data_IF_362990501890
#
_entry.id   IF_362990501890
#
_cell.length_a   1.000
_cell.length_b   1.000
_cell.length_c   1.000
_cell.angle_alpha   90.00
_cell.angle_beta   90.00
_cell.angle_gamma   90.00
#
_symmetry.space_group_name_H-M   'P 1'
#
loop_
_entity.id
_entity.type
_entity.pdbx_description
1 polymer ?
#
# COMPACT_ATOMS: atom_id res chain seq x y z
N UNK A 1 -10.12 -39.71 -61.25
CA UNK A 1 -11.16 -40.05 -60.60
C UNK A 1 -12.18 -39.01 -60.05
N UNK A 2 -13.58 -38.83 -60.28
CA UNK A 2 -14.56 -37.96 -59.73
C UNK A 2 -15.47 -38.58 -58.49
N UNK A 3 -15.54 -37.68 -57.82
CA UNK A 3 -17.11 -37.70 -57.21
C UNK A 3 -17.79 -38.24 -56.26
N UNK A 4 -17.89 -37.50 -55.23
CA UNK A 4 -19.42 -37.76 -54.01
C UNK A 4 -19.31 -37.88 -52.96
N UNK A 5 -19.48 -37.36 -51.67
CA UNK A 5 -21.02 -37.32 -51.26
C UNK A 5 -20.92 -37.71 -49.92
N UNK A 6 -21.23 -37.91 -48.84
CA UNK A 6 -22.36 -36.48 -48.08
C UNK A 6 -22.69 -36.61 -46.78
N UNK A 7 -22.59 -35.39 -46.12
CA UNK A 7 -23.74 -34.94 -45.18
C UNK A 7 -23.47 -35.30 -43.65
N UNK A 8 -22.81 -34.54 -42.58
CA UNK A 8 -23.55 -33.41 -42.12
C UNK A 8 -22.71 -32.37 -41.31
N UNK A 9 -23.07 -30.95 -40.68
CA UNK A 9 -23.91 -30.35 -40.52
C UNK A 9 -23.37 -29.11 -40.21
N UNK A 10 -24.17 -27.60 -40.79
CA UNK A 10 -25.26 -26.54 -40.10
C UNK A 10 -24.50 -26.47 -39.28
N UNK A 11 -24.60 -25.52 -38.08
CA UNK A 11 -24.68 -24.02 -38.82
C UNK A 11 -23.62 -22.86 -38.79
N UNK A 12 -23.24 -21.75 -39.23
CA UNK A 12 -23.86 -20.57 -39.75
C UNK A 12 -24.68 -19.71 -38.54
N UNK A 13 -24.32 -18.48 -38.28
CA UNK A 13 -23.80 -17.21 -39.02
C UNK A 13 -22.64 -16.61 -38.86
N UNK A 14 -22.02 -15.86 -40.01
CA UNK A 14 -21.27 -14.47 -38.94
C UNK A 14 -21.90 -13.63 -39.93
N UNK A 15 -21.93 -12.11 -39.41
CA UNK A 15 -21.71 -10.82 -40.18
C UNK A 15 -22.88 -10.03 -39.15
N UNK A 16 -22.14 -8.51 -38.47
CA UNK A 16 -22.39 -7.39 -39.49
C UNK A 16 -23.89 -6.75 -39.24
N UNK A 17 -23.74 -5.82 -37.93
CA UNK A 17 -23.49 -4.95 -37.64
C UNK A 17 -23.40 -3.70 -38.91
N UNK A 18 -24.81 -3.37 -39.65
CA UNK A 18 -25.61 -1.75 -39.74
C UNK A 18 -26.49 -1.91 -39.84
N UNK A 19 -27.11 -0.40 -39.57
CA UNK A 19 -28.54 0.54 -39.69
C UNK A 19 -29.30 0.07 -38.56
N UNK A 20 -29.85 0.59 -37.51
CA UNK A 20 -30.51 1.75 -37.67
C UNK A 20 -30.63 3.15 -36.68
N UNK A 21 -31.41 3.64 -36.94
CA UNK A 21 -31.47 5.28 -36.06
C UNK A 21 -33.11 5.30 -35.72
N UNK A 22 -32.29 6.22 -34.29
CA UNK A 22 -33.54 7.28 -33.54
C UNK A 22 -34.89 5.52 -33.02
N UNK A 23 -35.25 6.12 -31.62
CA UNK A 23 -35.66 7.48 -30.87
C UNK A 23 -35.71 7.45 -29.50
N UNK A 24 -34.96 8.69 -28.76
CA UNK A 24 -35.34 8.77 -27.61
C UNK A 24 -36.10 8.13 -26.92
N UNK A 25 -35.85 7.32 -25.74
CA UNK A 25 -37.32 6.97 -25.17
C UNK A 25 -37.11 7.35 -23.54
N UNK A 26 -37.97 7.68 -23.20
CA UNK A 26 -38.10 8.18 -21.62
C UNK A 26 -37.96 7.36 -20.14
N UNK A 27 -36.91 7.25 -19.44
CA UNK A 27 -36.94 6.72 -18.25
C UNK A 27 -37.45 5.43 -17.76
N UNK A 28 -36.64 4.64 -17.24
CA UNK A 28 -36.67 3.64 -16.47
C UNK A 28 -37.55 4.27 -15.11
N UNK A 29 -38.29 3.44 -14.53
CA UNK A 29 -38.81 4.10 -13.19
C UNK A 29 -37.99 3.97 -11.73
N UNK A 30 -38.07 4.29 -10.62
CA UNK A 30 -37.42 4.86 -9.47
C UNK A 30 -37.28 3.21 -9.31
N UNK A 31 -36.29 2.98 -8.97
CA UNK A 31 -35.29 1.75 -8.23
C UNK A 31 -35.98 1.83 -7.03
N UNK A 32 -36.39 0.98 -5.77
CA UNK A 32 -36.61 0.66 -4.48
C UNK A 32 -35.49 0.85 -3.59
N UNK A 33 -34.96 1.74 -2.83
CA UNK A 33 -33.72 2.42 -2.07
C UNK A 33 -33.26 1.23 -1.63
N UNK A 34 -31.85 0.74 -1.69
CA UNK A 34 -30.85 -0.40 -1.39
C UNK A 34 -31.39 -0.12 0.09
N UNK A 35 -30.84 -1.17 0.98
CA UNK A 35 -31.15 -1.18 2.14
C UNK A 35 -29.95 0.02 2.83
N UNK A 36 -30.11 1.14 3.29
CA UNK A 36 -28.92 2.32 3.21
C UNK A 36 -27.38 1.36 3.97
N UNK A 37 -26.66 2.08 2.32
CA UNK A 37 -24.88 1.03 3.01
C UNK A 37 -25.20 1.62 4.04
N UNK A 38 -24.36 0.78 4.96
CA UNK A 38 -23.54 0.83 6.02
C UNK A 38 -22.59 1.69 5.90
N UNK A 39 -22.42 2.65 6.44
CA UNK A 39 -21.57 3.97 6.19
C UNK A 39 -20.30 3.28 5.99
N UNK A 40 -19.47 2.60 5.47
CA UNK A 40 -17.81 2.28 5.47
C UNK A 40 -17.24 3.43 6.66
N UNK A 41 -16.90 2.71 7.45
CA UNK A 41 -16.03 3.41 8.78
C UNK A 41 -14.33 3.23 8.30
N UNK A 42 -14.12 3.77 7.14
CA UNK A 42 -13.03 4.00 6.32
C UNK A 42 -12.64 5.07 7.06
N UNK A 43 -11.72 5.37 7.85
CA UNK A 43 -10.61 6.91 8.48
C UNK A 43 -10.31 7.18 7.27
N UNK A 44 -10.29 6.77 6.48
CA UNK A 44 -9.38 7.50 5.58
C UNK A 44 -9.46 8.82 4.43
N UNK A 45 -11.14 8.29 4.61
CA UNK A 45 -12.58 9.41 3.88
C UNK A 45 -12.93 10.95 4.49
N UNK A 46 -12.08 10.73 5.96
CA UNK A 46 -11.82 12.10 6.98
C UNK A 46 -9.95 12.70 6.16
N UNK A 47 -10.98 13.69 5.60
CA UNK A 47 -9.67 15.09 5.17
C UNK A 47 -8.93 15.67 6.69
N UNK A 48 -9.29 15.34 7.85
CA UNK A 48 -8.53 15.53 9.03
C UNK A 48 -7.85 14.48 9.53
N UNK A 49 -8.24 13.19 9.20
CA UNK A 49 -8.08 12.19 9.67
C UNK A 49 -6.20 12.32 9.23
N UNK A 50 -5.07 12.98 9.94
CA UNK A 50 -3.90 12.28 9.72
C UNK A 50 -3.56 11.95 10.84
N UNK A 51 -2.73 10.77 9.84
CA UNK A 51 -1.77 9.51 10.00
C UNK A 51 -1.13 9.85 10.77
N UNK A 52 -0.96 9.45 12.07
CA UNK A 52 0.13 9.63 13.02
C UNK A 52 0.99 9.03 13.33
N UNK A 53 2.20 9.03 13.70
CA UNK A 53 3.46 8.36 13.95
C UNK A 53 3.03 7.10 15.08
N UNK A 54 2.27 7.70 15.71
CA UNK A 54 1.76 6.88 17.24
C UNK A 54 0.35 5.82 15.86
N UNK A 55 -0.47 6.07 15.25
CA UNK A 55 -0.66 5.18 14.48
C UNK A 55 -0.11 4.13 13.80
N UNK A 56 1.16 4.21 12.61
CA UNK A 56 2.17 3.75 12.10
C UNK A 56 3.05 2.78 13.08
N UNK A 57 2.74 3.21 14.65
CA UNK A 57 3.72 2.57 15.51
C UNK A 57 2.73 1.08 15.97
N UNK A 58 1.63 1.29 16.05
CA UNK A 58 0.75 0.34 16.56
C UNK A 58 0.97 -0.92 15.43
N UNK A 59 1.08 -0.45 14.41
CA UNK A 59 0.82 -1.43 13.15
C UNK A 59 2.14 -2.04 13.13
N UNK A 60 3.10 -1.51 13.39
CA UNK A 60 4.97 -1.73 13.54
C UNK A 60 5.08 -2.82 14.54
N UNK A 61 4.19 -2.65 15.43
CA UNK A 61 4.67 -3.72 16.66
C UNK A 61 4.48 -4.75 16.62
N UNK A 62 3.45 -5.25 16.21
CA UNK A 62 3.17 -6.64 15.79
C UNK A 62 4.18 -7.35 14.54
N UNK A 63 4.15 -5.97 13.54
CA UNK A 63 5.20 -6.76 12.75
C UNK A 63 7.15 -6.97 13.31
N UNK A 64 7.51 -6.02 13.76
CA UNK A 64 8.50 -5.96 14.79
C UNK A 64 8.79 -7.70 15.31
N UNK A 65 7.59 -8.18 16.26
CA UNK A 65 7.54 -9.87 16.75
C UNK A 65 7.41 -10.34 15.80
N UNK A 66 6.99 -10.52 14.52
CA UNK A 66 6.58 -11.51 13.45
C UNK A 66 8.53 -11.79 12.98
N UNK A 67 9.01 -10.54 12.89
CA UNK A 67 10.23 -10.39 12.58
C UNK A 67 11.52 -11.10 13.18
N UNK A 68 11.02 -11.08 14.54
CA UNK A 68 11.84 -11.36 15.47
C UNK A 68 11.55 -13.07 15.90
N UNK A 69 10.44 -13.58 15.66
CA UNK A 69 9.96 -14.80 15.37
C UNK A 69 10.49 -15.47 14.46
N UNK A 70 10.20 -14.85 13.12
CA UNK A 70 10.93 -15.50 11.65
C UNK A 70 12.46 -15.75 11.99
N UNK A 71 13.26 -14.60 12.49
CA UNK A 71 14.55 -14.74 12.98
C UNK A 71 15.52 -15.93 13.43
N UNK A 72 14.34 -16.09 14.53
CA UNK A 72 14.06 -17.22 15.48
C UNK A 72 14.29 -18.73 14.68
N UNK A 73 13.63 -18.56 13.73
CA UNK A 73 13.21 -19.76 13.07
C UNK A 73 11.85 -20.63 13.33
N UNK A 74 10.94 -19.71 13.56
CA UNK A 74 9.55 -19.90 14.55
C UNK A 74 8.67 -19.95 13.24
N UNK A 75 7.76 -20.80 13.56
CA UNK A 75 6.07 -20.60 12.51
C UNK A 75 6.09 -19.65 12.56
N UNK A 76 5.45 -18.26 11.42
CA UNK A 76 4.52 -17.65 11.50
C UNK A 76 3.11 -17.82 10.92
N UNK A 77 2.10 -17.25 11.47
CA UNK A 77 0.85 -17.51 11.30
C UNK A 77 0.28 -17.02 10.05
N UNK A 78 -0.63 -16.51 8.85
CA UNK A 78 -0.83 -15.74 7.83
C UNK A 78 -1.25 -14.04 7.94
N UNK A 79 -1.98 -13.88 9.47
CA UNK A 79 -2.47 -12.83 9.88
C UNK A 79 -1.35 -11.84 10.45
N UNK A 80 0.10 -12.59 10.83
CA UNK A 80 0.90 -12.00 11.64
C UNK A 80 1.98 -11.54 10.05
N UNK A 81 1.79 -12.43 9.02
CA UNK A 81 2.18 -11.81 7.82
C UNK A 81 1.69 -10.48 7.43
N UNK A 82 0.47 -10.08 7.33
CA UNK A 82 0.02 -9.29 6.62
C UNK A 82 0.17 -7.97 7.54
N UNK A 83 0.24 -8.27 9.05
CA UNK A 83 0.36 -7.03 10.15
C UNK A 83 1.69 -6.84 9.44
N UNK A 84 2.91 -7.87 9.03
CA UNK A 84 4.37 -6.82 8.82
C UNK A 84 4.46 -6.22 7.04
N UNK A 85 3.73 -7.41 6.40
CA UNK A 85 3.36 -6.83 5.23
C UNK A 85 3.12 -5.01 5.38
N UNK A 86 1.65 -5.11 6.22
CA UNK A 86 1.40 -3.29 6.08
C UNK A 86 2.86 -2.38 6.63
N UNK A 87 3.61 -3.10 8.04
CA UNK A 87 4.15 -2.05 8.73
C UNK A 87 5.55 -1.57 7.59
N UNK A 88 5.71 -3.11 6.63
CA UNK A 88 7.26 -2.64 5.78
C UNK A 88 6.90 -1.88 4.27
N UNK A 89 5.17 -1.92 4.01
CA UNK A 89 4.72 -1.32 3.30
C UNK A 89 5.47 0.54 3.38
N UNK A 90 4.91 0.90 4.15
CA UNK A 90 4.93 2.23 4.47
C UNK A 90 5.87 2.50 4.66
N UNK A 91 7.14 1.90 5.76
CA UNK A 91 8.40 2.18 5.80
C UNK A 91 9.60 2.11 4.74
N UNK A 92 9.20 0.97 3.81
CA UNK A 92 9.78 1.53 2.37
C UNK A 92 9.67 2.21 1.17
N UNK A 93 7.81 2.23 1.34
CA UNK A 93 7.71 3.57 0.25
C UNK A 93 7.91 4.57 0.83
N UNK A 94 7.83 4.94 1.95
CA UNK A 94 9.10 6.25 2.85
C UNK A 94 10.36 6.59 2.56
N UNK A 95 10.97 4.94 2.57
CA UNK A 95 12.32 5.23 2.03
C UNK A 95 12.68 5.74 0.85
N UNK A 96 12.15 4.78 0.07
CA UNK A 96 12.26 4.99 -1.87
C UNK A 96 11.35 5.93 -2.05
N UNK A 97 10.66 6.60 -1.74
CA UNK A 97 10.02 7.73 -1.81
C UNK A 97 10.72 9.39 -1.94
N UNK A 98 11.73 9.10 -0.39
CA UNK A 98 12.52 9.85 0.08
C UNK A 98 13.74 10.08 -1.00
N UNK A 99 14.23 8.89 -1.25
CA UNK A 99 15.35 8.50 -2.24
C UNK A 99 15.27 8.93 -3.98
N UNK A 100 13.66 8.91 -3.76
CA UNK A 100 13.46 9.81 -5.46
C UNK A 100 13.53 10.99 -5.25
N UNK A 101 13.17 11.85 -4.47
CA UNK A 101 12.94 13.00 -4.27
C UNK A 101 14.11 13.81 -3.81
N UNK A 102 14.69 12.92 -3.19
CA UNK A 102 16.01 13.76 -2.59
C UNK A 102 17.04 13.21 -3.48
N UNK A 103 17.62 12.50 -4.40
CA UNK A 103 18.27 12.54 -5.08
C UNK A 103 18.70 13.43 -5.90
N UNK A 104 18.12 14.38 -6.54
CA UNK A 104 18.65 15.53 -7.19
C UNK A 104 18.80 17.09 -6.79
N UNK A 105 18.81 17.03 -5.26
CA UNK A 105 18.59 18.53 -4.61
C UNK A 105 19.87 18.61 -3.74
N UNK A 106 20.29 19.60 -4.08
CA UNK A 106 21.78 19.83 -3.40
C UNK A 106 21.84 19.99 -1.67
N UNK A 107 20.51 19.34 -0.98
CA UNK A 107 20.44 19.63 0.31
C UNK A 107 20.69 18.15 0.88
N UNK A 108 21.79 18.61 1.60
CA UNK A 108 22.17 16.77 2.73
C UNK A 108 20.98 15.77 3.06
N UNK A 109 20.85 14.76 2.65
CA UNK A 109 19.75 14.03 3.05
C UNK A 109 19.53 14.04 4.14
N UNK A 110 18.26 13.68 5.26
CA UNK A 110 18.19 13.73 6.49
C UNK A 110 18.83 12.21 7.15
N UNK A 111 19.03 11.24 6.32
CA UNK A 111 19.15 10.11 6.77
C UNK A 111 19.98 9.30 5.27
N UNK A 112 20.65 8.35 5.97
CA UNK A 112 21.52 7.56 4.62
C UNK A 112 21.96 6.12 4.95
N UNK A 113 20.42 5.64 4.42
CA UNK A 113 20.53 3.74 5.05
C UNK A 113 20.68 3.13 4.08
N UNK A 114 22.23 2.12 4.94
CA UNK A 114 22.76 1.36 3.71
C UNK A 114 21.88 0.87 3.00
N UNK A 115 22.22 0.08 1.77
CA UNK A 115 21.64 -1.26 0.73
C UNK A 115 21.23 -2.14 1.22
N UNK A 116 21.96 -2.42 2.63
CA UNK A 116 21.59 -4.03 3.31
C UNK A 116 21.09 -3.94 4.70
N UNK A 117 20.34 -2.92 4.93
CA UNK A 117 19.39 -2.62 5.55
C UNK A 117 17.99 -3.17 5.29
N UNK A 118 17.55 -4.74 6.40
CA UNK A 118 16.53 -5.04 5.94
C UNK A 118 14.94 -4.28 6.49
N UNK A 119 14.17 -4.35 6.33
CA UNK A 119 13.00 -3.30 6.28
C UNK A 119 12.37 -3.59 7.60
N UNK A 120 12.70 -4.79 8.40
CA UNK A 120 12.36 -5.07 10.00
C UNK A 120 14.03 -4.53 10.55
N UNK A 121 14.85 -4.02 10.60
CA UNK A 121 15.93 -2.77 11.14
C UNK A 121 15.35 -2.17 10.89
N UNK A 122 14.63 -1.17 9.70
CA UNK A 122 13.56 0.22 9.68
C UNK A 122 12.52 0.18 10.75
N UNK A 123 11.54 -0.72 10.57
CA UNK A 123 10.55 -0.54 11.69
C UNK A 123 11.50 -1.24 13.10
N UNK A 124 12.19 -1.34 13.66
CA UNK A 124 12.71 -1.61 15.40
C UNK A 124 13.68 0.39 15.37
N UNK A 125 13.97 0.40 14.13
CA UNK A 125 14.85 1.95 14.09
C UNK A 125 13.83 2.93 14.64
N UNK A 126 12.54 3.10 13.83
CA UNK A 126 10.60 3.48 13.65
C UNK A 126 10.36 3.15 15.60
N UNK A 127 10.24 2.06 16.06
CA UNK A 127 9.67 1.95 17.29
C UNK A 127 10.53 2.49 18.40
N UNK A 128 11.79 2.24 18.34
CA UNK A 128 12.59 2.43 19.34
C UNK A 128 12.70 4.41 19.38
N UNK A 129 12.61 5.19 18.27
CA UNK A 129 11.94 6.55 18.39
C UNK A 129 11.24 7.14 19.04
N UNK A 130 9.86 6.13 18.48
CA UNK A 130 8.66 6.24 19.21
C UNK A 130 8.81 6.26 20.26
N UNK A 131 8.74 4.61 21.12
CA UNK A 131 8.85 4.64 22.48
C UNK A 131 10.02 5.41 23.69
N UNK A 132 11.08 6.21 22.95
CA UNK A 132 12.46 7.17 23.31
C UNK A 132 11.81 8.29 23.41
N UNK A 133 10.58 9.06 22.55
CA UNK A 133 10.75 10.43 22.50
C UNK A 133 9.00 10.72 22.85
N UNK A 134 8.20 11.10 23.89
CA UNK A 134 6.74 11.34 24.75
C UNK A 134 6.48 12.16 23.38
N UNK A 135 6.26 12.96 22.70
CA UNK A 135 5.69 13.52 21.59
C UNK A 135 6.07 12.88 20.15
N UNK A 136 7.27 12.03 19.90
CA UNK A 136 7.19 11.35 18.46
C UNK A 136 6.03 11.03 18.09
N UNK A 137 4.96 10.03 18.95
CA UNK A 137 3.60 9.59 18.50
C UNK A 137 2.62 10.75 17.75
N UNK A 138 2.86 11.67 18.31
CA UNK A 138 2.09 12.76 17.87
C UNK A 138 2.22 13.57 16.74
N UNK A 139 3.12 13.55 15.92
CA UNK A 139 3.63 14.04 14.61
C UNK A 139 3.12 13.01 14.01
N UNK A 140 2.92 13.80 12.46
CA UNK A 140 2.52 13.19 11.46
C UNK A 140 3.45 11.82 10.56
N UNK A 141 2.54 10.82 10.11
CA UNK A 141 4.14 9.54 9.79
C UNK A 141 5.33 10.25 9.39
N UNK A 142 5.21 10.92 8.24
CA UNK A 142 6.43 11.89 7.38
C UNK A 142 7.55 12.38 8.58
N UNK A 143 6.88 12.96 9.22
CA UNK A 143 8.46 14.01 10.32
C UNK A 143 8.37 12.62 11.09
N UNK A 144 7.27 11.50 11.70
CA UNK A 144 7.89 10.54 12.78
C UNK A 144 8.90 9.61 12.10
N UNK A 145 8.68 9.02 10.94
CA UNK A 145 10.19 8.24 10.06
C UNK A 145 10.74 9.01 9.69
N UNK A 146 10.80 10.05 9.17
CA UNK A 146 12.41 11.11 9.11
C UNK A 146 12.96 11.55 10.29
N UNK A 147 12.32 11.83 11.38
CA UNK A 147 13.01 11.91 12.61
C UNK A 147 13.78 10.10 12.92
N UNK A 148 13.07 9.36 13.21
CA UNK A 148 13.77 7.71 13.49
C UNK A 148 15.34 8.12 12.27
N UNK A 149 14.54 7.69 11.34
CA UNK A 149 15.65 7.26 10.17
C UNK A 149 17.04 8.20 10.86
N UNK A 150 16.98 9.19 10.44
CA UNK A 150 18.09 11.05 10.55
C UNK A 150 18.79 10.25 11.89
N UNK A 151 18.13 9.77 13.16
CA UNK A 151 19.15 9.37 14.21
C UNK A 151 19.53 8.12 14.27
N UNK A 152 18.72 6.78 13.61
CA UNK A 152 19.32 5.78 13.42
C UNK A 152 20.22 5.66 12.06
N UNK A 153 20.08 6.69 11.20
CA UNK A 153 20.94 6.51 10.07
C UNK A 153 21.91 7.32 9.36
N UNK A 154 22.18 8.15 10.53
CA UNK A 154 22.78 9.38 10.29
C UNK A 154 23.78 9.71 8.75
N UNK A 155 23.91 10.70 8.07
CA UNK A 155 24.81 10.81 6.88
C UNK A 155 25.74 11.18 7.66
N UNK A 156 27.25 10.82 6.68
CA UNK A 156 28.08 11.00 6.60
C UNK A 156 28.57 12.89 6.58
N UNK A 157 28.85 13.32 7.38
CA UNK A 157 29.01 15.06 7.42
C UNK A 157 30.47 14.73 5.79
N UNK A 158 29.72 15.17 4.91
CA UNK A 158 30.59 16.58 4.04
C UNK A 158 31.91 16.63 4.72
N UNK A 159 33.23 16.37 4.13
CA UNK A 159 34.65 16.84 4.40
C UNK A 159 34.97 17.74 3.85
#
# INVERSE_FOLDING_TARGET
>A
MPARRHNKRLLILSAVLACLSVPVQAQPAPQPAAPAATASTDPSADPNYQYTAAWLADICRPAVKTWEKTKAGGTVEPHEVKDFEDCMMYLSGFRDGYDYLHKPVENQPIFCIPSEVVTGKLAQAFLSHIDLYADAGAKNIVDGIGAAFGEAYPCPKAK
#
